data_IF_946379680232
#
_entry.id   IF_946379680232
#
_cell.length_a   1.000
_cell.length_b   1.000
_cell.length_c   1.000
_cell.angle_alpha   90.00
_cell.angle_beta   90.00
_cell.angle_gamma   90.00
#
_symmetry.space_group_name_H-M   'P 1'
#
loop_
_entity.id
_entity.type
_entity.pdbx_description
1 polymer ?
#
# COMPACT_ATOMS: atom_id res chain seq x y z
N UNK A 1 2.34 -5.77 -40.20
CA UNK A 1 2.24 -5.38 -38.54
C UNK A 1 1.28 -6.77 -38.23
N UNK A 2 1.59 -7.85 -38.35
CA UNK A 2 0.26 -8.66 -37.89
C UNK A 2 1.29 -9.82 -36.88
N UNK A 3 2.48 -10.46 -36.69
CA UNK A 3 2.61 -11.63 -36.21
C UNK A 3 2.74 -11.48 -34.70
N UNK A 4 3.22 -10.15 -34.45
CA UNK A 4 3.35 -10.06 -33.00
C UNK A 4 2.18 -9.61 -32.17
N UNK A 5 0.96 -9.11 -32.81
CA UNK A 5 0.16 -8.96 -31.82
C UNK A 5 -1.37 -10.41 -31.75
N UNK A 6 -0.56 -11.52 -32.64
CA UNK A 6 -1.41 -12.90 -32.14
C UNK A 6 -0.71 -13.50 -30.88
N UNK A 7 0.37 -13.26 -30.78
CA UNK A 7 0.86 -13.83 -29.88
C UNK A 7 0.30 -13.48 -27.97
N UNK A 8 -0.33 -11.95 -28.20
CA UNK A 8 -1.14 -11.09 -26.87
C UNK A 8 -2.30 -11.60 -27.08
N UNK A 9 -2.96 -12.65 -27.91
CA UNK A 9 -4.54 -12.74 -27.92
C UNK A 9 -4.92 -13.93 -26.71
N UNK A 10 -3.98 -14.75 -26.71
CA UNK A 10 -4.37 -15.75 -25.38
C UNK A 10 -4.28 -14.72 -23.79
N UNK A 11 -3.26 -13.78 -23.63
CA UNK A 11 -3.24 -12.65 -22.50
C UNK A 11 -4.47 -11.88 -22.59
N UNK A 12 -5.05 -11.31 -23.42
CA UNK A 12 -6.26 -10.39 -23.68
C UNK A 12 -7.12 -11.46 -23.40
N UNK A 13 -7.57 -12.58 -23.84
CA UNK A 13 -8.98 -13.07 -23.75
C UNK A 13 -8.48 -13.56 -22.04
N UNK A 14 -7.92 -14.10 -21.33
CA UNK A 14 -7.83 -13.95 -20.24
C UNK A 14 -8.07 -13.07 -19.77
N UNK A 15 -7.52 -11.56 -19.86
CA UNK A 15 -8.13 -10.20 -19.11
C UNK A 15 -8.96 -9.78 -19.20
N UNK A 16 -10.18 -10.07 -20.64
CA UNK A 16 -11.37 -9.99 -20.67
C UNK A 16 -11.91 -11.58 -19.47
N UNK A 17 -11.69 -12.72 -20.15
CA UNK A 17 -12.75 -12.99 -18.77
C UNK A 17 -12.09 -13.07 -17.27
N UNK A 18 -11.04 -12.77 -16.81
CA UNK A 18 -10.65 -12.86 -15.73
C UNK A 18 -11.01 -11.74 -14.88
N UNK A 19 -10.81 -10.56 -15.57
CA UNK A 19 -10.71 -8.89 -15.00
C UNK A 19 -12.17 -8.44 -15.72
N UNK A 20 -12.18 -8.12 -16.62
CA UNK A 20 -13.26 -7.62 -17.28
C UNK A 20 -14.55 -7.93 -16.52
N UNK A 21 -14.95 -9.21 -16.93
CA UNK A 21 -16.36 -10.01 -17.36
C UNK A 21 -16.85 -9.73 -15.43
N UNK A 22 -15.61 -10.15 -14.50
CA UNK A 22 -15.77 -9.99 -12.96
C UNK A 22 -16.43 -8.63 -12.72
N UNK A 23 -16.10 -7.73 -13.19
CA UNK A 23 -15.81 -6.36 -12.93
C UNK A 23 -17.25 -5.67 -13.90
N UNK A 24 -17.83 -6.30 -15.14
CA UNK A 24 -18.95 -6.06 -15.70
C UNK A 24 -19.97 -6.59 -14.65
N UNK A 25 -19.91 -7.83 -14.41
CA UNK A 25 -20.75 -8.45 -13.57
C UNK A 25 -21.51 -7.63 -12.38
N UNK A 26 -20.65 -7.32 -11.47
CA UNK A 26 -20.40 -6.26 -10.14
C UNK A 26 -21.22 -4.78 -10.60
N UNK A 27 -20.91 -4.62 -12.06
CA UNK A 27 -21.45 -3.34 -12.54
C UNK A 27 -23.13 -3.58 -12.60
N UNK A 28 -23.48 -4.85 -13.63
CA UNK A 28 -24.57 -5.16 -13.40
C UNK A 28 -25.65 -5.35 -12.40
N UNK A 29 -24.98 -6.57 -11.28
CA UNK A 29 -25.47 -6.30 -10.41
C UNK A 29 -25.78 -5.23 -9.46
N UNK A 30 -24.95 -4.30 -9.04
CA UNK A 30 -25.14 -3.09 -8.47
C UNK A 30 -26.22 -2.11 -8.79
N UNK A 31 -26.68 -2.42 -10.45
CA UNK A 31 -28.11 -1.75 -11.19
C UNK A 31 -29.06 -2.55 -11.44
N UNK A 32 -29.16 -3.58 -10.86
CA UNK A 32 -30.18 -4.51 -10.58
C UNK A 32 -30.97 -4.23 -9.34
N UNK A 33 -31.89 -4.75 -9.46
CA UNK A 33 -32.97 -4.92 -7.90
C UNK A 33 -32.73 -6.33 -7.99
N UNK A 34 -33.75 -7.00 -6.86
CA UNK A 34 -33.70 -8.28 -6.49
C UNK A 34 -34.64 -9.19 -7.16
N UNK A 35 -35.52 -8.15 -8.18
CA UNK A 35 -36.07 -8.90 -9.25
C UNK A 35 -35.52 -8.87 -10.81
N UNK A 36 -34.26 -8.25 -10.48
CA UNK A 36 -33.30 -8.37 -12.58
C UNK A 36 -34.08 -6.97 -13.21
N UNK A 37 -34.89 -6.13 -12.57
CA UNK A 37 -34.55 -4.89 -13.07
C UNK A 37 -34.06 -3.97 -13.40
N UNK A 38 -33.58 -3.30 -14.12
CA UNK A 38 -32.52 -2.17 -14.19
C UNK A 38 -33.27 -0.96 -13.41
N UNK A 39 -32.34 -0.82 -12.29
CA UNK A 39 -32.45 0.24 -10.98
C UNK A 39 -31.36 0.99 -10.47
N UNK A 40 -31.72 2.49 -10.64
CA UNK A 40 -30.64 3.21 -9.92
C UNK A 40 -30.52 2.90 -7.90
N UNK A 41 -31.58 2.20 -7.21
CA UNK A 41 -32.06 2.32 -6.49
C UNK A 41 -31.22 1.54 -5.02
N UNK A 42 -29.96 0.84 -5.99
CA UNK A 42 -28.64 0.52 -4.83
C UNK A 42 -28.01 1.77 -4.66
N UNK A 43 -27.62 1.97 -5.89
CA UNK A 43 -26.40 3.66 -5.82
C UNK A 43 -27.35 4.41 -4.74
N UNK A 44 -28.90 4.88 -5.36
CA UNK A 44 -29.27 5.68 -4.37
C UNK A 44 -29.22 6.05 -2.99
N UNK A 45 -29.85 4.26 -2.46
CA UNK A 45 -29.95 3.61 -1.06
C UNK A 45 -28.37 3.87 -0.49
N UNK A 46 -27.38 4.08 -1.54
CA UNK A 46 -25.67 3.97 -0.32
C UNK A 46 -25.95 5.12 -0.40
N UNK A 47 -26.36 6.58 -1.17
CA UNK A 47 -25.78 7.95 -0.92
C UNK A 47 -27.35 8.39 0.30
N UNK A 48 -28.03 7.76 0.68
CA UNK A 48 -29.10 8.00 1.85
C UNK A 48 -29.23 6.93 2.88
N UNK A 49 -28.45 6.34 2.60
CA UNK A 49 -27.89 5.12 4.11
C UNK A 49 -26.65 5.34 4.60
N UNK A 50 -27.21 6.53 6.36
CA UNK A 50 -26.67 7.12 6.87
C UNK A 50 -25.08 6.46 7.62
N UNK A 51 -25.84 4.71 7.71
CA UNK A 51 -24.60 3.89 8.17
C UNK A 51 -23.35 3.50 7.22
N UNK A 52 -24.18 3.56 6.23
CA UNK A 52 -22.65 3.15 5.14
C UNK A 52 -22.08 4.20 4.78
N UNK A 53 -22.57 5.18 4.77
CA UNK A 53 -21.50 6.51 4.52
C UNK A 53 -20.79 6.62 5.63
N UNK A 54 -21.17 6.25 7.11
CA UNK A 54 -20.68 6.89 7.90
C UNK A 54 -18.99 5.78 8.32
N UNK A 55 -19.81 4.36 7.57
CA UNK A 55 -19.07 3.51 7.22
C UNK A 55 -17.62 3.63 6.41
N UNK A 56 -18.09 3.95 5.34
CA UNK A 56 -17.35 4.47 4.18
C UNK A 56 -16.00 5.31 4.35
N UNK A 57 -17.00 6.48 5.49
CA UNK A 57 -15.61 7.66 5.76
C UNK A 57 -14.83 7.15 6.82
N UNK A 58 -15.25 6.33 8.19
CA UNK A 58 -14.08 5.62 9.33
C UNK A 58 -13.42 4.75 7.74
N UNK A 59 -13.65 4.11 6.72
CA UNK A 59 -12.63 3.18 6.29
C UNK A 59 -11.42 4.37 5.72
N UNK A 60 -12.06 5.62 4.84
CA UNK A 60 -11.09 6.57 4.24
C UNK A 60 -10.48 7.20 5.73
N UNK A 61 -10.47 7.30 6.66
CA UNK A 61 -10.20 7.55 7.50
C UNK A 61 -8.92 7.02 8.01
N UNK A 62 -9.32 5.94 8.38
CA UNK A 62 -8.40 4.67 8.81
C UNK A 62 -7.23 4.36 7.84
N UNK A 63 -7.79 4.20 6.44
CA UNK A 63 -6.80 3.93 5.56
C UNK A 63 -5.84 5.32 4.80
N UNK A 64 -6.25 6.80 5.62
CA UNK A 64 -5.31 7.35 5.73
C UNK A 64 -4.12 7.79 6.85
N UNK A 65 -4.89 7.81 7.98
CA UNK A 65 -4.04 7.15 9.17
C UNK A 65 -3.07 6.25 9.23
N UNK A 66 -3.25 4.82 8.47
CA UNK A 66 -2.42 4.08 8.16
C UNK A 66 -1.19 4.39 7.35
N UNK A 67 -1.80 5.10 6.42
CA UNK A 67 -0.81 5.23 5.37
C UNK A 67 0.45 6.17 5.69
N UNK A 68 -0.17 7.61 6.50
CA UNK A 68 0.60 8.23 6.94
C UNK A 68 1.64 7.87 8.26
N UNK A 69 1.20 7.14 8.90
CA UNK A 69 1.94 6.33 9.68
C UNK A 69 2.79 5.29 9.29
N UNK A 70 2.71 4.72 7.93
CA UNK A 70 3.31 3.80 7.03
C UNK A 70 4.60 4.87 6.46
N UNK A 71 4.31 6.01 6.07
CA UNK A 71 5.06 7.15 5.47
C UNK A 71 6.08 7.47 6.56
N UNK A 72 5.83 7.74 7.98
CA UNK A 72 6.52 8.37 8.96
C UNK A 72 7.72 7.50 9.23
N UNK A 73 7.01 5.98 9.56
CA UNK A 73 7.85 5.04 10.10
C UNK A 73 8.49 4.03 8.94
N UNK A 74 7.65 4.52 7.60
CA UNK A 74 8.49 3.92 6.70
C UNK A 74 9.83 4.34 5.53
N UNK A 75 9.43 5.65 5.68
CA UNK A 75 10.44 6.55 4.91
C UNK A 75 12.18 6.53 5.81
N UNK A 76 12.35 6.61 6.91
CA UNK A 76 13.45 6.70 7.63
C UNK A 76 14.06 4.79 7.65
N UNK A 77 13.09 4.06 7.82
CA UNK A 77 13.55 2.84 7.61
C UNK A 77 13.96 2.07 5.99
N UNK A 78 13.60 2.60 5.24
CA UNK A 78 14.11 2.50 3.83
C UNK A 78 15.07 3.39 3.66
N UNK A 79 15.28 4.47 4.35
CA UNK A 79 16.20 5.46 4.23
C UNK A 79 17.97 5.03 5.12
N UNK A 80 17.45 4.30 5.95
CA UNK A 80 18.28 3.51 6.63
C UNK A 80 19.08 2.12 5.96
N UNK A 81 18.06 1.15 5.27
CA UNK A 81 18.00 0.15 4.60
C UNK A 81 18.66 0.25 3.50
N UNK A 82 18.68 1.31 3.02
CA UNK A 82 19.21 1.88 1.88
C UNK A 82 20.76 2.18 1.59
N UNK A 83 21.05 3.32 2.95
CA UNK A 83 22.45 2.89 3.12
C UNK A 83 23.31 2.42 3.53
N UNK A 84 24.63 1.70 2.57
CA UNK A 84 25.46 1.26 3.03
C UNK A 84 26.30 1.43 4.03
N UNK A 85 26.76 2.86 4.43
CA UNK A 85 27.25 2.79 5.95
C UNK A 85 26.35 2.45 7.40
N UNK A 86 25.06 2.25 6.97
CA UNK A 86 24.42 1.57 8.12
C UNK A 86 24.12 0.56 7.60
N UNK A 87 23.47 -0.35 6.68
CA UNK A 87 22.94 -1.55 6.37
C UNK A 87 24.12 -2.22 5.59
N UNK A 88 25.22 -2.93 6.15
CA UNK A 88 26.14 -4.00 5.36
C UNK A 88 25.67 -5.32 5.02
N UNK A 89 24.24 -5.67 5.13
CA UNK A 89 23.94 -6.77 4.54
C UNK A 89 22.87 -7.09 3.79
N UNK A 90 22.40 -7.26 2.69
CA UNK A 90 21.33 -7.51 1.82
C UNK A 90 20.27 -8.31 2.56
N UNK A 91 20.77 -8.92 3.59
CA UNK A 91 19.84 -10.00 4.53
C UNK A 91 18.87 -8.98 5.29
N UNK A 92 19.47 -7.91 5.81
CA UNK A 92 18.60 -7.24 6.56
C UNK A 92 16.82 -6.60 5.85
N UNK A 93 17.22 -6.23 4.82
CA UNK A 93 15.80 -5.84 4.03
C UNK A 93 15.39 -6.94 3.32
N UNK A 94 15.59 -8.51 3.36
CA UNK A 94 14.58 -9.92 3.10
C UNK A 94 14.04 -9.95 4.67
N UNK A 95 14.66 -9.83 5.51
CA UNK A 95 13.97 -10.18 6.96
C UNK A 95 13.11 -8.95 6.98
N UNK A 96 12.79 -8.08 6.72
CA UNK A 96 11.75 -6.82 6.86
C UNK A 96 11.00 -7.26 5.69
N UNK A 97 10.77 -8.18 4.57
CA UNK A 97 10.18 -8.13 3.96
C UNK A 97 9.30 -9.21 4.04
N UNK A 98 10.03 -10.45 4.98
CA UNK A 98 9.96 -11.62 4.91
C UNK A 98 8.07 -11.59 5.84
N UNK A 99 8.11 -10.96 6.38
CA UNK A 99 5.95 -10.68 7.17
C UNK A 99 4.81 -10.88 6.14
N UNK A 100 5.55 -10.32 4.66
CA UNK A 100 4.78 -9.95 3.03
C UNK A 100 4.53 -11.77 3.20
N UNK A 101 5.23 -12.74 3.30
CA UNK A 101 4.88 -14.02 2.86
C UNK A 101 4.06 -14.82 3.45
N UNK A 102 4.15 -13.96 4.83
CA UNK A 102 2.92 -15.07 5.37
C UNK A 102 1.93 -14.47 5.22
N UNK A 103 0.32 -15.32 5.17
CA UNK A 103 -0.97 -14.77 4.50
C UNK A 103 -1.25 -14.20 5.91
N UNK A 104 -2.23 -13.16 5.21
CA UNK A 104 -2.37 -11.77 6.05
C UNK A 104 -3.27 -12.15 6.94
N UNK A 105 -4.59 -13.12 6.77
CA UNK A 105 -5.44 -13.47 7.91
C UNK A 105 -4.30 -14.62 9.03
N UNK A 106 -3.86 -14.44 8.62
CA UNK A 106 -3.00 -15.53 9.85
C UNK A 106 -2.28 -14.30 10.74
N UNK A 107 -1.95 -13.66 9.96
CA UNK A 107 -0.79 -12.08 10.90
C UNK A 107 -2.32 -11.35 11.78
N UNK A 108 -2.68 -11.19 10.63
CA UNK A 108 -3.99 -10.14 11.89
C UNK A 108 -4.66 -11.14 13.05
N UNK A 109 -5.20 -12.79 12.53
CA UNK A 109 -5.58 -13.12 13.62
C UNK A 109 -4.67 -13.29 14.60
N UNK A 110 -3.00 -13.73 14.60
CA UNK A 110 -2.47 -13.77 15.78
C UNK A 110 -1.82 -12.45 16.54
N UNK A 111 -2.25 -11.30 15.73
CA UNK A 111 -2.23 -9.84 16.55
C UNK A 111 -2.70 -9.92 16.95
N UNK A 112 -4.17 -10.13 17.06
CA UNK A 112 -5.71 -10.40 17.64
C UNK A 112 -5.32 -10.79 19.01
N UNK A 113 -5.04 -12.30 18.92
CA UNK A 113 -4.92 -12.88 19.84
C UNK A 113 -3.50 -12.73 20.66
N UNK A 114 -2.85 -11.77 20.01
CA UNK A 114 -2.00 -11.53 21.41
C UNK A 114 -2.03 -10.38 21.87
N UNK A 115 -2.87 -9.61 21.10
CA UNK A 115 -3.74 -8.10 22.43
C UNK A 115 -4.42 -8.52 23.20
N UNK A 116 -5.74 -9.61 22.94
CA UNK A 116 -6.52 -10.89 24.16
C UNK A 116 -5.24 -11.40 25.10
N UNK A 117 -3.89 -12.07 24.97
CA UNK A 117 -3.62 -12.22 25.99
C UNK A 117 -2.73 -11.20 26.66
N UNK A 118 -2.01 -10.08 26.21
CA UNK A 118 -1.84 -8.97 27.21
C UNK A 118 -2.63 -8.15 27.70
N UNK A 119 -4.26 -8.62 27.55
CA UNK A 119 -4.98 -7.72 28.23
C UNK A 119 -5.75 -6.39 27.72
N UNK A 120 -5.33 -6.17 26.58
CA UNK A 120 -5.18 -5.18 25.65
C UNK A 120 -6.53 -5.18 24.88
N UNK A 121 -7.28 -3.96 25.24
CA UNK A 121 -8.85 -4.22 24.81
C UNK A 121 -8.80 -3.61 23.09
N UNK A 122 -9.47 -4.45 22.12
CA UNK A 122 -9.88 -4.43 21.04
C UNK A 122 -10.43 -3.12 20.95
N UNK A 123 -9.83 -2.15 19.64
CA UNK A 123 -9.99 -0.70 19.33
C UNK A 123 -9.52 -0.15 18.01
N UNK A 124 -10.00 1.29 17.94
CA UNK A 124 -9.45 1.88 17.01
C UNK A 124 -7.61 2.09 16.79
N UNK A 125 -7.19 2.23 17.93
CA UNK A 125 -5.29 2.29 18.10
C UNK A 125 -4.88 0.53 17.93
N UNK A 126 -5.90 -0.33 17.91
CA UNK A 126 -4.86 -1.67 18.11
C UNK A 126 -5.46 -1.95 16.33
N UNK A 127 -6.83 -1.48 16.03
CA UNK A 127 -6.59 -1.78 14.34
C UNK A 127 -5.60 -1.22 14.06
N UNK A 128 -5.26 0.10 13.90
CA UNK A 128 -4.15 0.95 13.40
C UNK A 128 -3.14 0.32 13.22
N UNK A 129 -2.51 0.18 14.73
CA UNK A 129 -1.62 -0.59 14.79
C UNK A 129 -1.23 -2.30 13.88
N UNK A 130 -2.42 -3.36 13.87
CA UNK A 130 -2.15 -4.24 13.44
C UNK A 130 -2.23 -3.39 11.72
N UNK A 131 -2.76 -2.82 11.38
CA UNK A 131 -2.80 -1.91 9.67
C UNK A 131 -1.36 -1.90 9.77
N UNK A 132 -0.72 -0.90 10.07
CA UNK A 132 0.76 -0.77 10.17
C UNK A 132 1.70 -2.02 10.02
N UNK A 133 1.30 -2.68 10.88
CA UNK A 133 1.80 -3.76 10.90
C UNK A 133 2.25 -4.54 9.57
N UNK A 134 0.69 -4.77 9.09
CA UNK A 134 0.82 -5.61 7.70
C UNK A 134 0.95 -4.89 6.52
N UNK A 135 0.72 -3.43 6.67
CA UNK A 135 1.11 -2.95 5.39
C UNK A 135 2.31 -1.75 5.04
N UNK A 136 3.60 -1.90 6.85
CA UNK A 136 4.18 -1.19 6.38
C UNK A 136 5.62 -1.58 5.29
N UNK A 137 5.67 -3.08 5.31
CA UNK A 137 6.73 -3.67 4.33
C UNK A 137 6.26 -3.15 3.03
N UNK A 138 5.03 -3.49 2.36
CA UNK A 138 4.44 -2.60 1.24
C UNK A 138 4.70 -0.59 0.77
N UNK A 139 4.93 -0.34 2.15
CA UNK A 139 5.43 1.21 1.87
C UNK A 139 7.16 1.12 1.87
N UNK A 140 7.43 0.47 2.41
CA UNK A 140 8.96 0.48 2.49
C UNK A 140 10.06 -0.05 1.26
N UNK A 141 9.47 -1.14 0.76
CA UNK A 141 9.96 -1.73 -0.53
C UNK A 141 10.05 -0.85 -1.52
N UNK A 142 9.33 -0.18 -2.39
CA UNK A 142 9.47 0.64 -3.20
C UNK A 142 9.72 1.95 -2.73
N UNK A 143 9.88 2.48 -2.01
CA UNK A 143 10.80 3.78 -1.58
C UNK A 143 12.36 2.88 -1.44
N UNK A 144 12.54 2.13 -0.34
CA UNK A 144 14.14 1.31 -1.13
C UNK A 144 14.49 1.33 -2.47
N UNK A 145 13.49 0.45 -3.02
CA UNK A 145 14.04 0.32 -4.56
C UNK A 145 14.61 1.58 -5.06
N UNK A 146 13.50 2.82 -5.04
CA UNK A 146 13.89 4.05 -5.16
C UNK A 146 14.80 4.73 -4.91
N UNK A 147 15.03 5.17 -3.35
CA UNK A 147 16.91 5.43 -3.19
C UNK A 147 18.12 4.86 -3.58
N UNK A 148 18.13 2.91 -3.42
CA UNK A 148 18.57 2.18 -3.83
C UNK A 148 19.23 2.53 -5.35
N UNK A 149 18.31 2.82 -6.24
CA UNK A 149 18.86 2.88 -7.55
C UNK A 149 19.19 4.56 -7.94
N UNK A 150 19.04 5.53 -7.05
CA UNK A 150 19.80 6.25 -7.17
C UNK A 150 21.54 6.72 -6.91
N UNK A 151 21.95 7.87 -8.29
CA UNK A 151 23.62 7.61 -8.50
C UNK A 151 23.73 8.10 -6.88
N UNK A 152 24.67 7.70 -6.86
CA UNK A 152 26.01 8.23 -5.98
C UNK A 152 26.23 9.53 -5.97
N UNK A 153 26.48 9.96 -7.15
CA UNK A 153 27.03 11.51 -7.44
C UNK A 153 26.11 12.64 -7.04
N UNK A 154 24.75 12.10 -6.45
CA UNK A 154 23.84 13.37 -6.32
C UNK A 154 24.06 13.44 -4.46
N UNK A 155 24.06 12.47 -4.25
CA UNK A 155 25.10 12.43 -2.64
C UNK A 155 26.27 13.46 -2.59
N UNK A 156 27.23 12.39 -3.28
CA UNK A 156 28.75 12.92 -3.02
C UNK A 156 28.58 14.66 -3.71
N UNK A 157 27.91 14.80 -4.29
CA UNK A 157 27.92 16.67 -4.83
C UNK A 157 27.28 17.57 -3.42
N UNK A 158 25.99 17.05 -3.03
CA UNK A 158 25.34 17.17 -1.94
C UNK A 158 26.41 17.48 -0.69
N UNK A 159 27.48 16.68 -0.85
CA UNK A 159 28.51 16.38 0.28
C UNK A 159 29.30 17.92 -0.02
N UNK A 160 30.12 18.08 -1.20
CA UNK A 160 30.92 18.85 -1.88
C UNK A 160 30.59 20.44 -1.69
N UNK A 161 29.33 20.47 -1.69
CA UNK A 161 28.31 21.42 -1.27
C UNK A 161 28.24 21.95 -0.25
N UNK A 162 28.44 21.19 0.79
CA UNK A 162 28.26 21.56 2.31
C UNK A 162 27.32 21.09 3.20
N UNK A 163 26.59 20.37 2.67
CA UNK A 163 25.08 19.79 3.14
C UNK A 163 25.69 18.72 3.86
N UNK A 164 25.01 18.68 4.93
CA UNK A 164 24.79 17.70 5.98
C UNK A 164 24.16 16.69 5.55
N UNK A 165 24.21 15.22 6.46
CA UNK A 165 23.26 13.93 6.44
C UNK A 165 21.21 14.37 5.91
N UNK A 166 21.24 15.32 7.38
CA UNK A 166 19.86 15.96 6.99
C UNK A 166 19.52 16.78 5.74
N UNK A 167 20.23 17.68 5.61
CA UNK A 167 19.83 18.28 4.15
C UNK A 167 20.28 17.51 2.96
N UNK A 168 21.07 16.59 2.80
CA UNK A 168 21.35 16.02 1.67
C UNK A 168 20.05 14.84 1.56
N UNK A 169 19.14 14.29 2.56
CA UNK A 169 18.11 13.31 2.86
C UNK A 169 17.12 14.52 2.24
N UNK A 170 16.56 15.52 3.00
CA UNK A 170 15.55 16.66 2.52
C UNK A 170 15.29 17.13 1.57
N UNK A 171 16.64 17.44 1.09
CA UNK A 171 16.72 18.47 -0.62
C UNK A 171 17.19 17.39 -1.92
N UNK A 172 17.54 16.39 -1.08
CA UNK A 172 18.22 15.32 -2.66
C UNK A 172 17.43 14.13 -2.67
N UNK A 173 17.50 13.47 -1.70
CA UNK A 173 17.38 11.94 -1.50
C UNK A 173 15.33 12.03 -1.53
N UNK A 174 15.13 12.61 -0.89
CA UNK A 174 13.27 12.98 -0.61
C UNK A 174 13.00 13.89 -1.59
N UNK A 175 13.19 14.30 -2.89
CA UNK A 175 12.64 14.67 -3.76
C UNK A 175 12.59 13.46 -5.07
N UNK A 176 14.26 13.15 -4.97
CA UNK A 176 14.21 12.40 -6.18
C UNK A 176 13.48 10.59 -5.18
N UNK A 177 13.38 10.49 -4.33
CA UNK A 177 12.36 9.27 -4.50
C UNK A 177 11.11 9.37 -4.25
N UNK A 178 10.50 10.63 -4.92
CA UNK A 178 9.06 10.76 -4.61
C UNK A 178 8.32 9.75 -5.36
N UNK A 179 8.62 9.71 -6.45
CA UNK A 179 7.77 7.95 -7.07
C UNK A 179 8.03 7.09 -6.50
N UNK A 180 8.51 6.94 -5.60
CA UNK A 180 9.00 5.16 -4.83
C UNK A 180 7.89 5.78 -3.73
N UNK A 181 7.86 6.92 -3.02
CA UNK A 181 6.83 7.21 -2.65
C UNK A 181 5.72 7.58 -3.01
N UNK A 182 4.93 7.44 -3.74
CA UNK A 182 3.79 7.40 -4.53
C UNK A 182 3.57 6.29 -5.10
N UNK A 183 4.56 5.09 -5.20
CA UNK A 183 3.95 3.75 -5.49
C UNK A 183 3.63 2.94 -3.97
N UNK A 184 4.14 3.64 -2.56
CA UNK A 184 4.18 3.21 -1.62
C UNK A 184 2.87 3.34 -1.15
N UNK A 185 2.50 4.69 -1.23
CA UNK A 185 1.33 5.30 -0.58
C UNK A 185 0.08 4.69 -1.52
N UNK A 186 -0.09 4.43 -2.99
CA UNK A 186 -0.58 3.41 -3.61
C UNK A 186 -1.04 2.13 -3.32
N UNK A 187 0.17 1.08 -2.70
CA UNK A 187 0.11 0.03 -2.33
C UNK A 187 -0.49 -0.41 -0.77
N UNK A 188 -0.50 0.77 0.22
CA UNK A 188 -1.02 0.74 1.34
C UNK A 188 -2.23 1.64 1.67
N UNK A 189 -2.81 2.59 0.43
CA UNK A 189 -4.01 3.44 0.83
C UNK A 189 -4.64 2.22 0.15
N UNK A 190 -4.74 2.26 -0.95
CA UNK A 190 -5.94 1.04 -1.84
C UNK A 190 -6.37 -0.37 -0.94
N UNK A 191 -5.43 -1.01 -0.85
CA UNK A 191 -5.74 -2.27 -0.01
C UNK A 191 -6.18 -1.79 1.39
N UNK A 192 -5.76 -0.24 2.13
CA UNK A 192 -6.27 -0.17 3.04
C UNK A 192 -7.78 0.11 3.26
N UNK A 193 -8.55 0.72 2.13
CA UNK A 193 -10.00 1.19 2.41
C UNK A 193 -10.41 -0.21 2.28
N UNK A 194 -10.13 -1.13 1.69
CA UNK A 194 -11.34 -2.37 1.62
C UNK A 194 -10.91 -3.83 2.86
N UNK A 195 -9.86 -2.88 3.47
CA UNK A 195 -9.86 -4.08 4.67
C UNK A 195 -10.83 -3.78 5.40
#
# INVERSE_FOLDING_TARGET
MTKRSSWALPYFIFLVFFVVLPLLLVLVYALQDGSGHFTLSNVTKFFTDSDALSTFAVSIEIAIETTLLCILIGYPAAWILSNKEYNHSAVTIVLFIMPMWINALMRTLATAELFNVLGIHLGKGTLLYGMVYDYLPYMVLPIYTSISKLDKRYIEAASDLGCNGWKTLSKVVFPLSVPGIVSGITMVFVPSIST
#
